data_IF_189976851171
#
_entry.id   IF_189976851171
#
_cell.length_a   1.000
_cell.length_b   1.000
_cell.length_c   1.000
_cell.angle_alpha   90.00
_cell.angle_beta   90.00
_cell.angle_gamma   90.00
#
_symmetry.space_group_name_H-M   'P 1'
#
loop_
_entity.id
_entity.type
_entity.pdbx_description
1 polymer ?
#
# COMPACT_ATOMS: atom_id res chain seq x y z
N UNK A 1 18.65 -15.03 9.93
CA UNK A 1 18.39 -13.92 11.23
C UNK A 1 19.00 -12.56 10.71
N UNK A 2 17.82 -11.52 10.77
CA UNK A 2 18.37 -9.99 10.30
C UNK A 2 18.83 -9.16 11.18
N UNK A 3 20.12 -9.10 11.56
CA UNK A 3 20.59 -8.24 12.64
C UNK A 3 20.48 -6.97 12.35
N UNK A 4 19.66 -6.22 12.94
CA UNK A 4 19.46 -4.51 12.96
C UNK A 4 20.83 -3.76 13.90
N UNK A 5 21.70 -3.14 13.66
CA UNK A 5 22.67 -2.62 14.67
C UNK A 5 22.11 -1.24 14.69
N UNK A 6 21.59 -0.52 15.95
CA UNK A 6 21.35 0.93 15.97
C UNK A 6 22.38 1.64 15.88
N UNK A 7 22.44 2.94 15.60
CA UNK A 7 23.58 4.02 15.93
C UNK A 7 24.07 3.87 17.20
N UNK A 8 23.56 3.01 18.57
CA UNK A 8 24.09 3.34 19.55
C UNK A 8 24.61 1.73 19.97
N UNK A 9 25.27 0.96 18.70
CA UNK A 9 25.95 -0.33 18.11
C UNK A 9 24.72 -1.26 19.31
N UNK A 10 23.82 -1.52 19.19
CA UNK A 10 22.86 -2.10 19.80
C UNK A 10 22.21 -2.88 19.07
N UNK A 11 22.31 -4.33 18.75
CA UNK A 11 21.87 -5.18 17.97
C UNK A 11 20.29 -5.78 18.43
N UNK A 12 19.24 -5.26 17.80
CA UNK A 12 17.93 -5.57 17.84
C UNK A 12 17.70 -7.32 16.91
N UNK A 13 17.13 -7.89 17.41
CA UNK A 13 16.22 -8.71 16.71
C UNK A 13 15.43 -9.40 16.42
N UNK A 14 15.03 -8.25 14.47
CA UNK A 14 13.69 -8.53 14.35
C UNK A 14 13.61 -9.86 13.82
N UNK A 15 12.55 -10.33 14.42
CA UNK A 15 11.50 -11.20 13.69
C UNK A 15 10.92 -11.04 12.22
N UNK A 16 11.36 -11.87 11.14
CA UNK A 16 10.40 -11.62 10.00
C UNK A 16 9.23 -12.56 10.13
N UNK A 17 8.42 -11.65 9.23
CA UNK A 17 7.50 -12.00 9.48
C UNK A 17 7.33 -13.23 8.49
N UNK A 18 6.18 -14.60 8.98
CA UNK A 18 5.96 -15.85 8.35
C UNK A 18 5.24 -15.67 6.98
N UNK A 19 5.96 -16.36 6.14
CA UNK A 19 4.67 -16.44 4.75
C UNK A 19 3.20 -16.39 4.47
N UNK A 20 2.84 -17.10 5.09
CA UNK A 20 1.34 -17.45 5.44
C UNK A 20 0.78 -15.90 6.17
N UNK A 21 1.10 -15.27 6.83
CA UNK A 21 0.65 -13.81 7.48
C UNK A 21 0.59 -13.00 6.82
N UNK A 22 2.19 -12.72 6.16
CA UNK A 22 2.17 -12.07 5.00
C UNK A 22 1.29 -12.09 3.52
N UNK A 23 0.99 -13.53 3.30
CA UNK A 23 -0.03 -13.27 2.29
C UNK A 23 -1.21 -13.35 2.44
N UNK A 24 -1.55 -13.63 3.88
CA UNK A 24 -3.25 -13.38 3.77
C UNK A 24 -3.43 -11.80 4.01
N UNK A 25 -2.23 -10.77 4.59
CA UNK A 25 -2.35 -9.25 4.79
C UNK A 25 -1.85 -8.97 3.68
N UNK A 26 -1.34 -9.01 2.41
CA UNK A 26 -1.58 -8.57 1.29
C UNK A 26 -3.08 -9.36 0.41
N UNK A 27 -3.62 -10.20 0.47
CA UNK A 27 -4.87 -10.51 0.42
C UNK A 27 -5.90 -9.33 0.72
N UNK A 28 -5.84 -9.27 2.08
CA UNK A 28 -6.90 -8.57 2.72
C UNK A 28 -6.67 -6.69 2.21
N UNK A 29 -5.44 -6.54 1.99
CA UNK A 29 -5.25 -5.39 1.41
C UNK A 29 -5.74 -5.28 -0.13
N UNK A 30 -5.05 -5.94 -1.04
CA UNK A 30 -6.03 -6.21 -1.82
C UNK A 30 -7.31 -6.03 -2.66
N UNK A 31 -8.12 -7.13 -1.63
CA UNK A 31 -8.85 -6.73 -1.19
C UNK A 31 -9.81 -5.44 -0.56
N UNK A 32 -9.26 -5.17 -0.12
CA UNK A 32 -9.80 -3.20 0.43
C UNK A 32 -9.64 -2.26 -1.00
N UNK A 33 -8.37 -2.35 -1.55
CA UNK A 33 -8.19 -1.86 -2.40
C UNK A 33 -9.00 -2.01 -4.02
N UNK A 34 -9.23 -3.06 -4.14
CA UNK A 34 -10.17 -3.32 -5.42
C UNK A 34 -11.76 -2.85 -5.03
N UNK A 35 -12.12 -3.10 -3.59
CA UNK A 35 -13.66 -2.46 -3.20
C UNK A 35 -13.38 -0.87 -3.54
N UNK A 36 -12.64 -0.43 -2.95
CA UNK A 36 -12.31 1.06 -3.23
C UNK A 36 -12.70 1.82 -4.38
N UNK A 37 -11.91 0.74 -5.33
CA UNK A 37 -11.72 0.97 -6.59
C UNK A 37 -12.91 0.73 -7.78
N UNK A 38 -13.72 -0.45 -7.15
CA UNK A 38 -15.17 -0.49 -7.67
C UNK A 38 -15.93 0.52 -7.03
N UNK A 39 -16.41 0.77 -5.96
CA UNK A 39 -16.88 2.00 -5.50
C UNK A 39 -16.86 3.56 -6.17
N UNK A 40 -15.61 3.82 -6.19
CA UNK A 40 -14.92 4.29 -6.99
C UNK A 40 -15.60 5.10 -8.60
N UNK A 41 -15.10 3.57 -9.08
CA UNK A 41 -15.73 3.41 -10.60
C UNK A 41 -17.16 3.38 -10.72
N UNK A 42 -17.53 3.19 -10.22
CA UNK A 42 -19.26 3.62 -9.88
C UNK A 42 -19.59 4.99 -9.74
N UNK A 43 -19.30 5.28 -8.78
CA UNK A 43 -18.97 6.83 -8.42
C UNK A 43 -18.93 7.85 -9.82
N UNK A 44 -17.89 7.78 -10.80
CA UNK A 44 -17.03 7.78 -11.70
C UNK A 44 -17.94 7.76 -13.18
N UNK A 45 -18.81 6.68 -12.78
CA UNK A 45 -19.72 6.40 -14.28
C UNK A 45 -20.85 7.36 -14.63
N UNK A 46 -21.57 7.77 -13.27
CA UNK A 46 -22.60 8.64 -13.38
C UNK A 46 -22.37 10.20 -13.36
N UNK A 47 -21.01 10.32 -12.51
CA UNK A 47 -19.88 12.05 -12.61
C UNK A 47 -19.37 12.39 -13.71
N UNK A 48 -19.34 11.20 -14.81
CA UNK A 48 -18.18 11.59 -15.68
C UNK A 48 -19.96 11.78 -17.21
N UNK A 49 -20.69 11.32 -16.94
CA UNK A 49 -21.93 11.22 -18.05
C UNK A 49 -21.51 12.39 -18.92
N UNK A 50 -21.73 13.48 -18.74
CA UNK A 50 -21.74 14.63 -19.40
C UNK A 50 -19.60 15.02 -20.03
N UNK A 51 -19.14 14.17 -19.52
CA UNK A 51 -17.57 15.02 -20.51
C UNK A 51 -17.82 13.94 -21.89
N UNK A 52 -16.43 14.22 -22.58
CA UNK A 52 -16.16 13.92 -24.16
C UNK A 52 -15.68 12.06 -23.62
N UNK A 53 -15.83 11.47 -24.23
CA UNK A 53 -14.44 9.97 -24.56
C UNK A 53 -12.81 10.21 -24.24
N UNK A 54 -12.48 11.39 -24.49
CA UNK A 54 -11.41 11.29 -24.00
C UNK A 54 -11.40 11.72 -22.79
N UNK A 55 -11.97 12.49 -22.29
CA UNK A 55 -11.80 12.69 -20.42
C UNK A 55 -12.30 11.91 -20.01
N UNK A 56 -12.90 11.12 -20.45
CA UNK A 56 -13.93 9.69 -19.49
C UNK A 56 -12.68 8.70 -19.49
N UNK A 57 -11.90 8.27 -20.57
CA UNK A 57 -10.86 7.50 -20.70
C UNK A 57 -9.60 8.07 -19.71
N UNK A 58 -9.48 9.35 -19.78
CA UNK A 58 -8.63 9.84 -18.81
C UNK A 58 -8.80 9.63 -17.45
N UNK A 59 -10.00 10.10 -16.93
CA UNK A 59 -10.38 9.68 -15.66
C UNK A 59 -10.44 8.62 -15.39
N UNK A 60 -10.63 7.55 -15.65
CA UNK A 60 -10.57 5.82 -15.59
C UNK A 60 -8.91 5.87 -15.57
N UNK A 61 -8.13 6.10 -16.37
CA UNK A 61 -7.09 5.62 -16.31
C UNK A 61 -6.06 6.39 -15.01
N UNK A 62 -6.47 7.61 -14.78
CA UNK A 62 -6.37 8.24 -13.90
C UNK A 62 -6.43 7.36 -12.11
N UNK A 63 -7.78 7.25 -12.30
CA UNK A 63 -8.81 6.27 -11.10
C UNK A 63 -7.89 5.40 -10.86
N UNK A 64 -7.53 4.66 -12.28
CA UNK A 64 -6.70 3.02 -11.84
C UNK A 64 -5.45 3.47 -11.00
N UNK A 65 -4.83 4.48 -11.65
CA UNK A 65 -3.21 4.01 -11.26
C UNK A 65 -3.21 4.81 -10.21
N UNK A 66 -4.46 5.86 -9.71
CA UNK A 66 -4.12 6.62 -8.19
C UNK A 66 -4.83 5.64 -7.01
N UNK A 67 -6.21 4.71 -7.58
CA UNK A 67 -5.92 3.91 -6.72
C UNK A 67 -6.22 2.58 -6.38
N UNK A 68 -5.25 1.94 -7.81
CA UNK A 68 -4.71 0.44 -7.39
C UNK A 68 -2.56 0.88 -6.78
N UNK A 69 -2.56 1.53 -7.39
CA UNK A 69 -0.74 1.78 -7.15
C UNK A 69 -0.38 3.15 -6.43
N UNK A 70 -1.12 4.58 -6.72
CA UNK A 70 -1.30 5.67 -5.56
C UNK A 70 -1.47 5.17 -4.57
N UNK A 71 -2.59 4.29 -4.67
CA UNK A 71 -3.68 4.32 -2.95
C UNK A 71 -3.02 3.10 -1.87
N UNK A 72 -2.41 1.95 -2.31
CA UNK A 72 -1.61 1.52 -1.49
C UNK A 72 -0.40 1.98 -1.10
N UNK A 73 0.54 2.77 -2.30
CA UNK A 73 2.10 3.78 -1.49
C UNK A 73 0.98 4.64 -0.56
N UNK A 74 0.30 5.67 -0.73
CA UNK A 74 -0.10 6.59 -0.39
C UNK A 74 0.11 5.88 1.57
N UNK A 75 -0.97 5.38 1.77
CA UNK A 75 -1.27 4.21 2.80
C UNK A 75 -0.29 3.56 3.14
N UNK A 76 0.73 3.10 3.00
CA UNK A 76 2.06 2.41 3.38
C UNK A 76 2.84 3.33 3.65
N UNK A 77 3.10 4.90 3.09
CA UNK A 77 3.91 6.00 3.57
C UNK A 77 3.37 6.46 4.73
N UNK A 78 1.87 6.75 4.61
CA UNK A 78 1.00 7.61 5.79
C UNK A 78 1.45 6.95 7.12
N UNK A 79 1.13 5.69 7.14
CA UNK A 79 0.80 4.26 8.03
C UNK A 79 2.50 4.25 8.76
N UNK A 80 3.08 4.96 8.35
CA UNK A 80 4.53 4.33 8.53
C UNK A 80 4.65 2.70 8.34
N UNK A 81 4.33 1.67 7.38
CA UNK A 81 4.14 0.31 6.62
C UNK A 81 3.29 -0.15 7.61
N UNK A 82 2.09 0.35 7.95
CA UNK A 82 1.48 -0.49 8.59
C UNK A 82 -0.37 -0.48 7.50
N UNK A 83 -0.35 -1.38 6.67
CA UNK A 83 -1.94 -0.93 6.00
C UNK A 83 -2.80 -2.14 6.35
N UNK A 84 -4.18 -1.79 6.22
CA UNK A 84 -5.51 -2.68 6.72
C UNK A 84 -4.87 -3.99 7.29
N UNK A 85 -4.40 -4.45 6.15
CA UNK A 85 -4.47 -6.34 6.21
C UNK A 85 -2.88 -6.73 6.85
N UNK A 86 -2.28 -5.64 7.10
CA UNK A 86 -1.02 -5.50 8.35
C UNK A 86 -1.33 -5.32 9.39
N UNK A 87 -2.25 -4.10 9.62
CA UNK A 87 -2.54 -4.05 11.17
C UNK A 87 -3.69 -5.16 11.43
N UNK A 88 -4.42 -6.06 10.78
CA UNK A 88 -5.01 -7.20 10.94
C UNK A 88 -3.91 -8.20 11.44
N UNK A 89 -2.92 -8.66 11.15
CA UNK A 89 -1.98 -9.81 11.14
C UNK A 89 -0.95 -9.09 11.90
N UNK A 90 -0.76 -8.27 12.53
CA UNK A 90 0.23 -7.32 13.45
C UNK A 90 1.38 -7.30 12.87
N UNK A 91 1.55 -6.94 11.70
CA UNK A 91 2.57 -7.15 10.84
C UNK A 91 2.94 -5.17 10.58
N UNK A 92 4.49 -4.95 10.03
CA UNK A 92 4.99 -3.90 9.73
C UNK A 92 5.86 -3.59 9.17
N UNK A 93 5.66 -3.22 7.76
CA UNK A 93 6.91 -3.03 7.33
C UNK A 93 7.93 -2.00 7.45
N UNK A 94 9.23 -2.21 7.59
CA UNK A 94 10.40 -1.05 8.04
C UNK A 94 11.17 -1.59 6.87
N UNK A 95 12.32 -0.19 6.79
CA UNK A 95 13.58 -0.27 5.94
C UNK A 95 14.65 -1.60 6.85
N UNK A 96 15.56 -1.51 6.37
CA UNK A 96 16.49 -2.52 6.65
C UNK A 96 17.59 -1.66 8.15
N UNK A 97 17.52 -0.44 8.31
CA UNK A 97 17.69 -0.15 9.24
C UNK A 97 16.98 0.27 10.39
N UNK A 98 15.25 -0.42 10.44
CA UNK A 98 14.45 -0.56 11.55
C UNK A 98 14.04 0.68 11.39
N UNK A 99 14.02 1.88 10.56
CA UNK A 99 13.69 3.24 10.72
C UNK A 99 12.11 3.13 9.60
N UNK A 100 11.53 4.41 9.82
CA UNK A 100 10.08 3.96 8.77
C UNK A 100 10.04 3.85 7.80
N UNK A 101 9.23 3.59 6.93
CA UNK A 101 8.97 3.54 5.29
C UNK A 101 8.35 4.61 4.80
N UNK A 102 9.40 5.58 3.59
CA UNK A 102 9.47 6.50 2.82
C UNK A 102 8.92 6.56 1.31
N UNK A 103 8.39 7.70 0.69
CA UNK A 103 7.34 7.60 -0.38
C UNK A 103 8.77 6.43 -1.63
N UNK A 104 9.67 6.81 -1.60
CA UNK A 104 10.77 6.16 -2.79
C UNK A 104 10.49 4.50 -2.12
N UNK A 105 10.75 3.91 -1.10
CA UNK A 105 10.68 2.93 -0.35
C UNK A 105 9.50 2.26 -1.05
N UNK A 106 8.23 2.56 -0.71
CA UNK A 106 6.97 2.18 -1.12
C UNK A 106 6.83 1.66 -2.41
N UNK A 107 6.84 3.08 -3.28
CA UNK A 107 6.91 3.13 -4.30
C UNK A 107 7.98 2.05 -5.26
N UNK A 108 9.43 2.29 -5.32
CA UNK A 108 10.08 1.02 -5.67
C UNK A 108 9.72 -0.53 -5.55
N UNK A 109 8.88 -0.86 -4.63
CA UNK A 109 8.72 -2.09 -4.08
C UNK A 109 7.37 -2.59 -5.00
N UNK A 110 6.34 -1.38 -5.37
CA UNK A 110 5.17 -1.74 -5.87
C UNK A 110 4.17 -1.73 -4.78
N UNK A 111 4.19 -1.14 -3.64
CA UNK A 111 3.08 -1.16 -2.68
C UNK A 111 2.99 -2.55 -2.10
#
# INVERSE_FOLDING_TARGET
MSLLVTGEAVALELRPAKLPSRALAVLLDLAVSMTAYLIVTIGLLAATAALDDAARIAVSIASFVLLLVGGPIAVEMLSHGRSLGKLAFGLRVVRDDGGPIRFRHALVRGA
#
